data_IF_693427412501
#
_entry.id   IF_693427412501
#
_cell.length_a   1.000
_cell.length_b   1.000
_cell.length_c   1.000
_cell.angle_alpha   90.00
_cell.angle_beta   90.00
_cell.angle_gamma   90.00
#
_symmetry.space_group_name_H-M   'P 1'
#
loop_
_entity.id
_entity.type
_entity.pdbx_description
1 polymer ?
#
# COMPACT_ATOMS: atom_id res chain seq x y z
N UNK A 1 28.51 -16.31 10.25
CA UNK A 1 28.14 -15.03 10.08
C UNK A 1 27.33 -14.39 10.98
N UNK A 2 27.54 -12.54 11.21
CA UNK A 2 27.16 -12.36 12.45
C UNK A 2 25.83 -11.10 12.03
N UNK A 3 24.83 -11.19 12.47
CA UNK A 3 24.12 -9.59 11.97
C UNK A 3 24.79 -8.43 12.63
N UNK A 4 25.94 -8.59 13.22
CA UNK A 4 26.75 -7.11 13.62
C UNK A 4 27.52 -6.57 12.21
N UNK A 5 27.79 -7.52 11.14
CA UNK A 5 28.32 -6.75 9.74
C UNK A 5 27.11 -5.93 9.19
N UNK A 6 25.45 -6.20 9.56
CA UNK A 6 24.70 -5.73 9.06
C UNK A 6 24.44 -4.62 9.66
N UNK A 7 24.26 -4.24 10.90
CA UNK A 7 24.03 -3.48 11.93
C UNK A 7 25.56 -2.48 11.37
N UNK A 8 26.56 -2.57 11.05
CA UNK A 8 27.93 -1.57 10.99
C UNK A 8 27.48 -0.80 9.77
N UNK A 9 26.49 -2.11 8.62
CA UNK A 9 26.53 -1.42 7.45
C UNK A 9 26.08 -0.40 7.59
N UNK A 10 24.49 -0.38 8.28
CA UNK A 10 23.57 0.35 8.19
C UNK A 10 23.83 1.58 8.94
N UNK A 11 24.86 1.51 10.56
CA UNK A 11 25.39 2.35 11.24
C UNK A 11 26.15 3.91 10.21
N UNK A 12 26.82 3.00 9.86
CA UNK A 12 28.05 3.34 8.36
C UNK A 12 27.19 4.15 7.32
N UNK A 13 26.33 3.94 6.86
CA UNK A 13 25.49 4.53 6.11
C UNK A 13 24.87 5.70 6.54
N UNK A 14 24.31 5.49 8.10
CA UNK A 14 23.24 6.78 8.67
C UNK A 14 24.38 7.48 9.04
N UNK A 15 25.73 7.51 9.00
CA UNK A 15 26.91 8.05 9.89
C UNK A 15 26.81 9.14 8.54
N UNK A 16 27.76 8.22 7.49
CA UNK A 16 28.01 9.36 6.33
C UNK A 16 26.67 10.00 5.58
N UNK A 17 25.38 9.47 5.43
CA UNK A 17 24.12 10.41 4.88
C UNK A 17 24.46 11.45 6.30
N UNK A 18 24.73 11.15 7.52
CA UNK A 18 24.28 12.84 8.28
C UNK A 18 25.36 14.02 7.87
N UNK A 19 26.50 13.56 7.58
CA UNK A 19 27.39 14.16 7.16
C UNK A 19 27.23 14.93 5.39
N UNK A 20 26.62 14.13 4.59
CA UNK A 20 26.04 14.94 3.23
C UNK A 20 24.80 15.06 3.16
N UNK A 21 23.83 14.70 3.59
CA UNK A 21 22.49 15.35 3.33
C UNK A 21 21.86 15.93 5.04
N UNK A 22 22.92 16.16 6.39
CA UNK A 22 22.12 16.32 7.63
C UNK A 22 21.24 15.79 8.23
N UNK A 23 20.77 14.15 8.13
CA UNK A 23 19.79 13.80 8.60
C UNK A 23 20.38 11.76 8.41
N UNK A 24 20.08 10.88 8.72
CA UNK A 24 20.74 10.18 8.78
C UNK A 24 19.25 9.62 7.31
N UNK A 25 20.27 8.67 6.57
CA UNK A 25 19.33 8.12 5.73
C UNK A 25 18.47 7.01 5.79
N UNK A 26 18.17 6.36 6.77
CA UNK A 26 17.27 5.59 7.60
C UNK A 26 17.02 5.61 8.86
N UNK A 27 15.45 5.67 8.87
CA UNK A 27 14.70 6.50 10.12
C UNK A 27 15.28 5.54 11.37
N UNK A 28 15.06 5.45 12.23
CA UNK A 28 15.25 4.25 14.04
C UNK A 28 14.44 3.63 13.79
N UNK A 29 15.64 2.33 14.13
CA UNK A 29 14.48 1.29 14.06
C UNK A 29 14.32 0.72 15.39
N UNK A 30 13.33 0.50 16.07
CA UNK A 30 12.95 -0.05 17.77
C UNK A 30 12.52 -1.37 17.26
N UNK A 31 12.76 -2.46 16.85
CA UNK A 31 12.42 -4.05 16.40
C UNK A 31 13.34 -4.59 16.98
N UNK A 32 13.34 -5.36 17.82
CA UNK A 32 14.48 -6.31 18.84
C UNK A 32 15.40 -7.11 17.69
N UNK A 33 16.69 -6.93 17.83
CA UNK A 33 17.61 -7.55 17.43
C UNK A 33 17.42 -8.67 17.31
N UNK A 34 18.02 -9.88 16.18
CA UNK A 34 18.54 -11.24 16.41
C UNK A 34 19.40 -11.91 17.21
N UNK A 35 18.79 -13.06 17.89
CA UNK A 35 19.95 -13.49 18.73
C UNK A 35 20.07 -15.17 17.96
N UNK A 36 21.45 -15.04 17.61
CA UNK A 36 21.61 -16.24 16.94
C UNK A 36 21.95 -17.39 17.93
N UNK A 37 21.79 -17.57 18.81
CA UNK A 37 21.60 -18.60 19.89
C UNK A 37 20.55 -19.25 20.26
N UNK A 38 19.08 -18.31 19.65
CA UNK A 38 17.68 -19.36 19.13
C UNK A 38 17.68 -19.17 17.72
N UNK A 39 18.27 -20.23 17.43
CA UNK A 39 17.79 -20.13 15.43
C UNK A 39 16.65 -19.35 14.84
N UNK A 40 15.56 -20.48 15.07
CA UNK A 40 14.08 -19.78 15.11
C UNK A 40 13.64 -18.53 15.03
N UNK A 41 13.93 -18.14 16.48
CA UNK A 41 13.63 -16.25 16.82
C UNK A 41 14.61 -15.38 16.21
N UNK A 42 15.86 -16.07 15.85
CA UNK A 42 17.00 -15.45 15.00
C UNK A 42 16.44 -15.02 13.61
N UNK A 43 15.81 -16.20 12.90
CA UNK A 43 15.68 -15.84 11.60
C UNK A 43 14.23 -15.09 11.65
N UNK A 44 13.52 -14.73 11.99
CA UNK A 44 11.86 -14.06 12.22
C UNK A 44 12.41 -12.76 12.51
N UNK A 45 13.59 -12.54 13.54
CA UNK A 45 13.49 -11.08 14.31
C UNK A 45 14.21 -10.55 13.12
N UNK A 46 15.25 -11.05 12.51
CA UNK A 46 15.93 -10.86 11.05
C UNK A 46 15.15 -10.45 9.71
N UNK A 47 14.43 -11.56 10.14
CA UNK A 47 13.07 -11.21 8.61
C UNK A 47 12.46 -9.65 9.08
N UNK A 48 12.12 -9.79 10.31
CA UNK A 48 11.39 -8.69 10.63
C UNK A 48 12.13 -7.13 10.69
N UNK A 49 12.95 -7.32 10.70
CA UNK A 49 13.78 -6.03 11.31
C UNK A 49 14.25 -5.64 9.73
N UNK A 50 14.83 -6.40 8.84
CA UNK A 50 14.84 -6.01 7.61
C UNK A 50 14.05 -5.61 6.77
N UNK A 51 12.45 -6.17 7.15
CA UNK A 51 11.32 -5.28 6.40
C UNK A 51 11.10 -4.38 6.73
N UNK A 52 11.58 -3.62 8.32
CA UNK A 52 11.66 -2.22 8.47
C UNK A 52 11.86 -1.26 7.97
N UNK A 53 13.65 -2.00 7.79
CA UNK A 53 14.27 -1.24 7.28
C UNK A 53 13.96 -1.11 5.91
N UNK A 54 13.53 -1.94 5.30
CA UNK A 54 13.49 -1.85 3.81
C UNK A 54 11.95 -1.09 3.13
N UNK A 55 11.39 -1.56 4.12
CA UNK A 55 9.97 -1.04 3.69
C UNK A 55 9.20 0.27 3.86
N UNK A 56 10.15 0.50 5.22
CA UNK A 56 9.28 1.48 6.48
C UNK A 56 10.37 2.57 6.56
N UNK A 57 11.39 2.35 7.36
CA UNK A 57 12.27 3.40 7.74
C UNK A 57 13.58 3.65 6.65
N UNK A 58 13.51 2.67 5.58
CA UNK A 58 14.82 3.18 4.84
C UNK A 58 14.71 3.49 2.88
N UNK A 59 12.85 2.87 3.03
CA UNK A 59 12.11 2.85 1.78
C UNK A 59 12.92 3.84 0.28
N UNK A 60 13.01 5.20 0.98
CA UNK A 60 12.96 5.86 -0.25
C UNK A 60 14.78 5.93 -0.32
N UNK A 61 16.01 6.12 0.63
CA UNK A 61 17.41 6.21 0.53
C UNK A 61 17.75 4.65 -0.02
N UNK A 62 16.67 3.46 -0.09
CA UNK A 62 17.33 2.53 -0.26
C UNK A 62 17.24 2.84 -1.64
N UNK A 63 16.07 3.30 -1.65
CA UNK A 63 16.02 2.62 -3.67
C UNK A 63 16.51 3.63 -4.26
N UNK A 64 16.66 4.77 -3.43
CA UNK A 64 17.89 5.76 -4.41
C UNK A 64 19.53 5.04 -4.27
N UNK A 65 19.80 4.82 -3.24
CA UNK A 65 21.21 4.33 -3.24
C UNK A 65 21.44 2.92 -3.93
N UNK A 66 20.16 2.20 -4.09
CA UNK A 66 20.32 0.75 -5.18
C UNK A 66 20.71 1.45 -6.77
N UNK A 67 19.39 2.23 -7.15
CA UNK A 67 19.71 3.19 -8.65
C UNK A 67 20.89 3.45 -8.68
N UNK A 68 21.59 4.19 -7.76
CA UNK A 68 22.93 4.88 -8.17
C UNK A 68 24.19 3.45 -7.56
N UNK A 69 23.82 2.38 -6.74
CA UNK A 69 24.89 1.61 -6.58
C UNK A 69 24.94 0.16 -7.42
N UNK A 70 23.50 0.53 -9.00
CA UNK A 70 23.83 -0.68 -10.13
C UNK A 70 24.37 0.57 -11.04
N UNK A 71 24.20 1.89 -11.26
CA UNK A 71 25.10 2.64 -12.20
C UNK A 71 26.52 2.84 -11.60
N UNK A 72 26.93 2.43 -10.39
CA UNK A 72 28.45 2.71 -9.71
C UNK A 72 28.72 0.91 -10.07
N UNK A 73 27.95 -0.10 -10.50
CA UNK A 73 28.01 -1.66 -10.11
C UNK A 73 28.62 -2.24 -8.75
N UNK A 74 27.93 -1.11 -8.07
CA UNK A 74 28.38 -1.44 -6.40
C UNK A 74 27.34 -2.66 -5.93
N UNK A 75 25.81 -3.09 -6.72
CA UNK A 75 24.79 -3.06 -6.16
C UNK A 75 24.56 -4.04 -7.46
N UNK A 76 24.42 -5.23 -7.24
CA UNK A 76 23.61 -6.12 -8.45
C UNK A 76 22.55 -5.66 -8.40
N UNK A 77 21.78 -5.51 -9.43
CA UNK A 77 20.16 -5.28 -9.18
C UNK A 77 19.37 -6.52 -9.14
N UNK A 78 19.61 -7.53 -10.06
CA UNK A 78 19.05 -8.85 -10.08
C UNK A 78 19.07 -9.60 -8.45
N UNK A 79 20.03 -9.59 -8.09
CA UNK A 79 20.34 -10.51 -6.45
C UNK A 79 19.34 -9.18 -5.15
N UNK A 80 19.65 -7.65 -5.32
CA UNK A 80 19.24 -6.55 -4.57
C UNK A 80 17.54 -7.01 -5.15
N UNK A 81 17.08 -6.83 -5.83
CA UNK A 81 15.40 -6.96 -6.28
C UNK A 81 15.16 -8.12 -5.53
N UNK A 82 15.52 -9.69 -6.07
CA UNK A 82 15.63 -10.86 -5.83
C UNK A 82 15.35 -10.92 -3.84
N UNK A 83 16.64 -10.45 -3.25
CA UNK A 83 16.34 -10.05 -1.94
C UNK A 83 15.65 -9.05 -0.99
N UNK A 84 15.27 -8.25 -1.38
CA UNK A 84 14.17 -7.39 -0.93
C UNK A 84 12.69 -7.95 -1.20
N UNK A 85 12.57 -8.54 -2.43
CA UNK A 85 11.39 -9.14 -2.35
C UNK A 85 11.14 -10.76 -1.58
N UNK A 86 12.21 -11.02 -1.24
CA UNK A 86 12.15 -12.20 -0.64
C UNK A 86 11.70 -11.88 0.76
N UNK A 87 12.67 -10.96 1.25
CA UNK A 87 12.25 -10.12 2.72
C UNK A 87 10.76 -10.03 2.86
N UNK A 88 10.04 -9.14 1.63
CA UNK A 88 8.73 -9.19 1.95
C UNK A 88 7.80 -10.54 2.28
N UNK A 89 8.16 -11.26 1.16
CA UNK A 89 7.46 -12.51 1.52
C UNK A 89 7.53 -13.81 2.62
N UNK A 90 8.96 -13.80 3.21
CA UNK A 90 9.28 -13.94 3.89
C UNK A 90 7.91 -13.28 5.47
N UNK A 91 8.62 -11.93 5.39
CA UNK A 91 7.87 -10.68 6.65
C UNK A 91 6.25 -11.62 5.87
N UNK A 92 5.37 -11.28 5.12
CA UNK A 92 4.33 -11.61 4.83
C UNK A 92 3.85 -13.25 5.31
N UNK A 93 4.89 -13.99 5.13
CA UNK A 93 4.61 -15.44 5.18
C UNK A 93 4.40 -15.58 7.53
N UNK A 94 5.60 -15.17 7.63
CA UNK A 94 5.48 -15.49 9.18
C UNK A 94 4.50 -14.33 10.23
N UNK A 95 4.08 -13.05 9.62
CA UNK A 95 3.37 -12.53 10.79
C UNK A 95 1.98 -12.04 9.97
N UNK A 96 1.36 -12.66 9.26
CA UNK A 96 0.13 -12.99 8.50
C UNK A 96 -0.46 -14.15 8.64
N UNK A 97 -1.86 -14.55 8.59
CA UNK A 97 -2.79 -15.51 8.84
C UNK A 97 -2.83 -15.19 7.52
N UNK A 98 -1.93 -15.42 6.50
CA UNK A 98 -2.24 -15.74 5.12
C UNK A 98 -3.77 -16.80 5.03
N UNK A 99 -4.55 -16.31 3.79
CA UNK A 99 -5.65 -16.83 3.81
C UNK A 99 -5.34 -17.74 2.42
N UNK A 100 -6.44 -18.15 1.32
CA UNK A 100 -6.20 -18.86 0.53
C UNK A 100 -6.37 -18.07 -1.26
N UNK A 101 -6.17 -16.86 -0.55
CA UNK A 101 -6.19 -15.42 -1.62
C UNK A 101 -4.82 -15.77 -2.44
N UNK A 102 -4.83 -15.07 -3.75
CA UNK A 102 -3.98 -15.68 -4.90
C UNK A 102 -2.61 -14.95 -4.03
N UNK A 103 -2.83 -13.90 -3.74
CA UNK A 103 -1.40 -13.06 -3.10
C UNK A 103 -0.76 -13.80 -2.29
N UNK A 104 -1.80 -14.32 -1.49
CA UNK A 104 -0.57 -14.91 -0.09
C UNK A 104 -0.20 -15.78 -0.69
N UNK A 105 -0.85 -16.87 -1.38
CA UNK A 105 -0.20 -18.50 -2.34
C UNK A 105 0.90 -17.80 -2.81
N UNK A 106 1.19 -16.78 -3.32
CA UNK A 106 2.39 -16.32 -4.15
C UNK A 106 3.42 -16.25 -3.43
N UNK A 107 3.52 -15.31 -2.68
CA UNK A 107 4.57 -15.29 -1.49
C UNK A 107 4.75 -16.42 -0.33
N UNK A 108 3.76 -17.49 -0.08
CA UNK A 108 4.36 -18.88 0.84
C UNK A 108 4.86 -19.14 -0.87
N UNK A 109 4.77 -19.39 -1.48
CA UNK A 109 5.51 -20.36 -2.75
C UNK A 109 6.83 -19.83 -2.80
N UNK A 110 7.40 -18.59 -3.31
CA UNK A 110 8.59 -17.70 -3.34
C UNK A 110 9.38 -18.30 -1.59
N UNK A 111 8.68 -17.91 -0.41
CA UNK A 111 9.70 -18.25 0.71
C UNK A 111 9.65 -19.88 0.82
N UNK A 112 8.74 -20.52 0.29
CA UNK A 112 9.20 -22.00 0.40
C UNK A 112 10.16 -22.54 -0.43
N UNK A 113 10.33 -21.59 -1.40
CA UNK A 113 11.39 -22.13 -2.36
C UNK A 113 12.87 -21.53 -2.04
N UNK A 114 12.60 -20.40 -1.38
CA UNK A 114 13.63 -19.97 -0.85
C UNK A 114 14.34 -20.77 0.27
N UNK A 115 13.25 -20.85 1.17
CA UNK A 115 13.88 -22.22 2.09
C UNK A 115 14.46 -23.34 1.96
N UNK A 116 13.65 -24.15 0.77
CA UNK A 116 14.81 -25.46 -0.09
C UNK A 116 15.88 -24.57 -0.14
N UNK A 117 16.11 -23.46 -0.57
CA UNK A 117 17.69 -23.04 -1.34
C UNK A 117 18.44 -23.08 0.16
N UNK A 118 17.94 -22.55 0.77
CA UNK A 118 18.83 -22.03 1.83
C UNK A 118 19.27 -23.64 3.15
N UNK A 119 18.30 -24.25 3.36
CA UNK A 119 18.54 -25.06 4.17
C UNK A 119 17.79 -26.35 3.80
N UNK A 120 17.20 -26.44 2.61
CA UNK A 120 17.05 -28.07 1.79
C UNK A 120 15.62 -28.40 1.81
N UNK A 121 14.42 -27.68 2.59
CA UNK A 121 13.28 -28.11 3.29
C UNK A 121 12.43 -27.03 3.23
N UNK A 122 11.23 -26.73 2.59
CA UNK A 122 10.12 -25.81 2.58
C UNK A 122 9.88 -25.37 4.02
N UNK A 123 10.24 -26.28 4.68
CA UNK A 123 9.42 -26.33 6.24
C UNK A 123 10.58 -26.69 7.03
N UNK A 124 10.99 -25.84 7.98
CA UNK A 124 12.13 -25.63 8.81
C UNK A 124 11.44 -26.85 9.97
N UNK A 125 12.68 -27.73 10.34
CA UNK A 125 11.87 -28.24 12.11
C UNK A 125 12.91 -28.50 12.92
N UNK A 126 14.04 -27.87 12.35
CA UNK A 126 15.59 -28.44 13.61
C UNK A 126 16.61 -26.85 13.29
N UNK A 127 16.84 -27.13 14.65
CA UNK A 127 17.32 -25.59 14.41
C UNK A 127 18.61 -25.45 14.28
N UNK A 128 19.30 -26.52 13.37
CA UNK A 128 20.09 -25.84 12.16
C UNK A 128 19.23 -25.41 11.12
N UNK A 129 18.64 -26.18 10.53
CA UNK A 129 17.45 -25.69 9.35
C UNK A 129 16.97 -24.27 8.85
N UNK A 130 16.92 -23.94 10.49
CA UNK A 130 16.40 -22.58 11.02
C UNK A 130 17.60 -21.38 10.98
N UNK A 131 18.79 -22.08 12.07
CA UNK A 131 19.86 -21.18 11.64
C UNK A 131 20.64 -20.96 10.34
N UNK A 132 20.55 -22.32 9.12
CA UNK A 132 20.80 -22.34 7.92
C UNK A 132 19.82 -21.23 7.12
N UNK A 133 18.77 -21.21 7.03
CA UNK A 133 17.70 -20.05 6.84
C UNK A 133 18.29 -18.13 7.74
N UNK A 134 18.70 -18.46 9.08
CA UNK A 134 18.90 -17.47 9.38
C UNK A 134 20.41 -16.63 8.77
N UNK A 135 20.95 -17.93 8.48
CA UNK A 135 22.26 -17.63 7.86
C UNK A 135 22.35 -16.33 6.50
N UNK A 136 21.61 -17.14 5.71
CA UNK A 136 21.49 -16.93 4.57
C UNK A 136 20.76 -15.71 4.01
N UNK A 137 19.44 -15.68 4.92
CA UNK A 137 19.34 -13.99 4.61
C UNK A 137 19.86 -13.40 5.47
N UNK A 138 21.28 -13.49 6.48
CA UNK A 138 21.85 -12.72 6.93
C UNK A 138 22.76 -12.28 5.57
N UNK A 139 23.37 -13.12 5.33
CA UNK A 139 24.62 -12.94 4.39
C UNK A 139 23.89 -12.46 3.36
N UNK A 140 22.99 -12.42 2.56
CA UNK A 140 22.30 -11.75 1.65
C UNK A 140 22.34 -10.20 1.89
N UNK A 141 21.63 -10.24 3.23
CA UNK A 141 21.99 -8.82 3.76
C UNK A 141 22.99 -7.92 4.01
N UNK A 142 23.78 -8.59 4.32
CA UNK A 142 25.10 -7.79 4.66
C UNK A 142 25.88 -7.63 3.21
N UNK A 143 25.62 -8.43 2.11
CA UNK A 143 26.17 -8.22 0.65
C UNK A 143 25.29 -6.77 0.25
N UNK A 144 24.15 -6.55 0.11
CA UNK A 144 23.41 -5.84 -0.05
C UNK A 144 23.58 -4.48 0.36
N UNK A 145 23.45 -4.76 2.17
CA UNK A 145 23.97 -3.22 3.01
C UNK A 145 25.32 -2.39 2.41
N UNK A 146 25.95 -3.63 2.56
CA UNK A 146 27.44 -3.11 2.23
C UNK A 146 27.91 -2.49 0.89
N UNK A 147 26.86 -3.20 -0.16
CA UNK A 147 27.12 -2.14 -1.30
C UNK A 147 26.25 -0.87 -1.23
N UNK A 148 25.30 -0.50 -0.10
CA UNK A 148 24.76 0.85 0.24
C UNK A 148 25.68 1.54 0.98
N UNK A 149 26.57 1.43 1.61
CA UNK A 149 27.74 1.87 2.33
C UNK A 149 28.40 2.34 1.54
N UNK A 150 29.05 1.04 0.37
CA UNK A 150 29.88 1.94 -0.35
C UNK A 150 29.71 2.75 -1.37
N UNK A 151 28.38 2.92 -2.15
CA UNK A 151 27.69 3.66 -2.77
C UNK A 151 27.67 5.39 -1.98
N UNK A 152 27.17 5.32 -0.78
CA UNK A 152 27.62 6.60 0.25
C UNK A 152 28.69 7.17 0.47
N UNK A 153 29.59 5.94 0.68
CA UNK A 153 31.17 6.45 0.21
C UNK A 153 31.77 7.16 -1.00
N UNK A 154 30.74 6.34 -2.01
CA UNK A 154 31.38 6.60 -3.29
C UNK A 154 30.84 7.91 -3.66
N UNK A 155 29.55 8.42 -3.30
CA UNK A 155 28.88 10.21 -3.54
C UNK A 155 29.65 10.71 -2.76
N UNK A 156 30.39 10.37 -1.68
CA UNK A 156 31.34 11.54 -0.69
C UNK A 156 32.43 11.32 -1.34
N UNK A 157 32.73 10.57 -2.30
CA UNK A 157 34.43 10.51 -3.19
C UNK A 157 34.18 11.51 -4.55
N UNK A 158 32.56 11.59 -4.66
CA UNK A 158 32.57 11.93 -6.11
C UNK A 158 32.81 13.35 -6.34
N UNK A 159 33.18 14.39 -5.94
CA UNK A 159 33.50 15.61 -5.76
C UNK A 159 32.68 16.45 -6.26
N UNK A 160 32.66 17.19 -7.42
CA UNK A 160 31.53 18.30 -7.96
C UNK A 160 29.79 17.32 -8.14
N UNK A 161 30.16 16.20 -8.43
CA UNK A 161 28.97 15.40 -8.53
C UNK A 161 28.45 15.04 -7.28
N UNK A 162 29.00 14.93 -6.20
CA UNK A 162 28.15 14.39 -5.09
C UNK A 162 27.31 15.32 -4.66
N UNK A 163 27.34 16.93 -4.92
CA UNK A 163 26.15 17.51 -5.17
C UNK A 163 25.17 17.47 -5.91
N UNK A 164 24.81 16.99 -6.53
CA UNK A 164 23.99 16.60 -7.72
C UNK A 164 23.36 15.58 -6.94
N UNK A 165 23.59 14.46 -6.62
CA UNK A 165 23.41 12.93 -5.78
C UNK A 165 22.85 13.43 -4.92
N UNK A 166 23.00 14.36 -3.68
CA UNK A 166 23.09 14.97 -2.29
C UNK A 166 21.47 15.42 -2.85
N UNK A 167 21.46 16.46 -3.45
CA UNK A 167 20.33 17.24 -3.78
C UNK A 167 19.03 16.62 -4.49
N UNK A 168 19.22 15.12 -5.25
CA UNK A 168 18.80 14.98 -6.12
C UNK A 168 17.96 14.09 -4.64
N UNK A 169 18.55 13.31 -3.40
CA UNK A 169 18.58 12.04 -2.51
C UNK A 169 17.72 13.21 -1.71
N UNK A 170 17.82 14.21 -1.34
CA UNK A 170 17.41 15.50 -0.35
C UNK A 170 15.47 15.72 -0.80
N UNK A 171 15.63 16.21 -2.45
CA UNK A 171 14.04 16.03 -3.09
C UNK A 171 13.46 15.11 -2.51
N UNK A 172 14.16 13.55 -3.05
CA UNK A 172 13.38 12.33 -2.90
C UNK A 172 12.90 12.34 -1.54
N UNK A 173 13.87 12.68 -0.43
CA UNK A 173 13.32 12.56 0.96
C UNK A 173 12.30 13.71 1.38
N UNK A 174 12.00 14.67 1.03
CA UNK A 174 10.82 15.84 0.82
C UNK A 174 9.75 15.49 0.48
N UNK A 175 9.86 14.43 -0.66
CA UNK A 175 8.77 14.61 -1.44
C UNK A 175 8.15 12.73 -1.03
N UNK A 176 8.86 12.57 -0.08
CA UNK A 176 8.39 11.11 0.36
C UNK A 176 6.91 11.77 1.79
N UNK A 177 6.17 11.11 1.12
CA UNK A 177 4.63 11.14 2.11
C UNK A 177 3.97 10.00 2.75
N UNK A 178 3.99 9.45 4.24
CA UNK A 178 3.80 8.20 4.97
C UNK A 178 2.21 8.39 3.94
N UNK A 179 1.94 7.36 3.95
CA UNK A 179 0.39 7.04 3.70
C UNK A 179 -0.78 7.54 4.46
N UNK A 180 -0.54 7.70 5.69
CA UNK A 180 -1.16 8.09 6.80
C UNK A 180 -1.17 9.98 6.62
N UNK A 181 -0.60 10.46 5.66
CA UNK A 181 -0.39 12.12 5.59
C UNK A 181 -1.54 12.23 4.71
N UNK A 182 -2.23 11.91 4.26
CA UNK A 182 -3.23 11.45 3.15
C UNK A 182 -4.30 11.48 4.26
N UNK A 183 -4.53 10.58 5.00
CA UNK A 183 -6.13 9.97 5.80
C UNK A 183 -6.86 11.50 6.31
N UNK A 184 -5.67 12.68 6.72
CA UNK A 184 -6.64 14.05 7.01
C UNK A 184 -7.17 14.69 5.56
N UNK A 185 -6.46 14.44 4.56
CA UNK A 185 -7.08 15.06 3.56
C UNK A 185 -8.24 14.41 3.14
N UNK A 186 -8.35 13.45 3.65
CA UNK A 186 -9.40 12.01 2.40
C UNK A 186 -10.87 12.93 3.49
N UNK A 187 -10.23 12.57 4.84
CA UNK A 187 -11.81 13.28 6.08
C UNK A 187 -11.89 14.22 5.96
N UNK A 188 -11.26 15.47 5.04
CA UNK A 188 -11.88 16.70 5.11
C UNK A 188 -12.60 16.87 3.74
N UNK A 189 -11.92 15.63 2.45
CA UNK A 189 -12.54 16.16 1.66
C UNK A 189 -13.82 15.16 1.62
N UNK A 190 -14.00 14.05 1.98
CA UNK A 190 -14.76 13.44 2.78
C UNK A 190 -16.22 13.98 3.15
N UNK A 191 -16.12 14.76 3.84
CA UNK A 191 -16.87 15.78 4.90
C UNK A 191 -17.58 16.84 3.76
N UNK A 192 -16.84 17.72 3.50
CA UNK A 192 -17.31 18.75 2.13
C UNK A 192 -18.09 18.20 1.32
N UNK A 193 -18.00 16.19 0.89
CA UNK A 193 -18.57 16.00 -1.01
C UNK A 193 -19.45 15.39 -0.02
N UNK A 194 -19.84 15.01 1.14
CA UNK A 194 -20.44 14.85 2.29
C UNK A 194 -21.04 12.65 1.67
N UNK A 195 -19.91 12.41 2.05
CA UNK A 195 -19.08 10.96 2.07
C UNK A 195 -18.42 10.45 2.92
N UNK A 196 -18.88 10.75 4.22
CA UNK A 196 -19.09 10.67 5.66
C UNK A 196 -18.53 9.55 6.14
N UNK A 197 -19.69 7.92 5.30
CA UNK A 197 -19.52 6.91 5.44
C UNK A 197 -18.77 6.07 5.00
N UNK A 198 -17.49 6.83 4.30
CA UNK A 198 -16.25 6.07 3.20
C UNK A 198 -15.47 5.91 4.05
N UNK A 199 -14.77 4.19 4.23
CA UNK A 199 -13.56 4.36 5.31
C UNK A 199 -12.58 4.72 4.78
N UNK A 200 -11.91 5.77 5.30
CA UNK A 200 -10.89 6.27 5.14
C UNK A 200 -9.60 5.72 4.99
N UNK A 201 -9.43 5.10 5.47
CA UNK A 201 -8.08 3.56 5.44
C UNK A 201 -8.05 3.11 4.12
N UNK A 202 -9.22 2.32 4.11
CA UNK A 202 -9.65 1.13 3.08
C UNK A 202 -9.30 2.12 1.53
N UNK A 203 -9.95 3.52 1.71
CA UNK A 203 -10.04 4.17 0.49
C UNK A 203 -8.91 4.50 0.03
N UNK A 204 -8.06 4.93 1.38
CA UNK A 204 -6.31 5.47 0.96
C UNK A 204 -5.48 4.07 0.47
N UNK A 205 -6.01 2.96 0.84
CA UNK A 205 -4.92 2.11 0.63
C UNK A 205 -5.49 1.35 -0.59
N UNK A 206 -6.44 1.41 -1.54
CA UNK A 206 -6.80 1.57 -3.26
C UNK A 206 -5.86 1.90 -4.05
N UNK A 207 -5.73 3.54 -3.61
CA UNK A 207 -5.40 4.82 -4.65
C UNK A 207 -4.29 5.50 -3.74
N UNK A 208 -3.86 5.06 -2.88
CA UNK A 208 -2.28 6.05 -2.85
C UNK A 208 -1.55 5.87 -3.64
N UNK A 209 -1.11 4.90 -3.67
CA UNK A 209 -0.12 4.30 -4.89
C UNK A 209 -0.06 5.21 -6.20
N UNK A 210 -1.34 5.12 -6.69
CA UNK A 210 -2.03 6.00 -7.92
C UNK A 210 -1.97 7.64 -7.72
N UNK A 211 -1.78 8.10 -6.77
CA UNK A 211 -1.74 9.40 -6.14
C UNK A 211 -0.41 9.92 -6.35
N UNK A 212 0.75 9.20 -5.23
CA UNK A 212 1.76 8.96 -5.42
C UNK A 212 2.53 9.72 -6.51
N UNK A 213 2.51 8.07 -7.53
CA UNK A 213 3.32 8.28 -8.76
C UNK A 213 2.23 9.94 -9.53
N UNK A 214 0.92 10.24 -9.43
CA UNK A 214 0.41 11.70 -9.74
C UNK A 214 1.60 12.70 -8.91
N UNK A 215 1.84 12.70 -7.98
CA UNK A 215 2.34 13.61 -7.17
C UNK A 215 3.69 13.66 -7.54
N UNK A 216 4.80 12.62 -8.25
CA UNK A 216 6.21 12.03 -8.22
C UNK A 216 6.44 13.17 -9.49
N UNK A 217 5.25 13.71 -10.48
CA UNK A 217 5.45 13.83 -11.39
C UNK A 217 5.34 15.54 -11.52
N UNK A 218 4.98 16.45 -10.47
CA UNK A 218 4.94 18.23 -10.24
C UNK A 218 6.23 18.31 -9.64
N UNK A 219 6.79 19.73 -10.25
CA UNK A 219 7.36 20.53 -10.08
C UNK A 219 7.71 20.25 -8.49
N UNK A 220 9.05 20.70 -8.41
CA UNK A 220 9.54 20.72 -7.02
C UNK A 220 8.96 22.07 -6.06
N UNK A 221 8.72 22.18 -5.03
CA UNK A 221 7.92 23.07 -4.01
C UNK A 221 6.79 23.15 -4.54
N UNK A 222 5.71 22.34 -4.89
CA UNK A 222 4.34 21.89 -4.88
C UNK A 222 3.98 21.95 -3.66
N UNK A 223 2.33 22.65 -3.52
CA UNK A 223 1.80 22.54 -2.11
C UNK A 223 0.97 21.24 -1.99
N UNK A 224 1.94 20.20 -1.30
CA UNK A 224 1.28 18.89 -1.17
C UNK A 224 -0.39 18.87 -0.69
N UNK A 225 -0.60 19.57 0.08
CA UNK A 225 -2.34 19.65 1.21
C UNK A 225 -2.94 19.51 -0.41
N UNK A 226 -2.25 20.79 -0.97
CA UNK A 226 -3.25 21.41 -2.37
C UNK A 226 -3.54 20.00 -3.23
N UNK A 227 -2.13 19.70 -3.54
CA UNK A 227 -2.37 19.01 -5.15
C UNK A 227 -2.83 17.66 -4.92
N UNK A 228 -2.58 17.06 -3.44
CA UNK A 228 -2.54 15.70 -2.76
C UNK A 228 -4.77 15.49 -2.56
N UNK A 229 -5.10 17.02 -1.90
CA UNK A 229 -6.50 16.90 -1.82
C UNK A 229 -7.47 17.18 -2.84
N UNK A 230 -6.79 17.83 -4.31
CA UNK A 230 -7.00 17.63 -5.64
C UNK A 230 -7.19 16.09 -5.92
N UNK A 231 -6.45 15.59 -5.85
CA UNK A 231 -6.37 14.21 -6.75
C UNK A 231 -7.49 13.18 -5.79
N UNK A 232 -7.72 13.74 -4.78
CA UNK A 232 -8.55 12.61 -3.57
C UNK A 232 -10.15 12.98 -4.29
N UNK A 233 -10.42 14.69 -3.77
CA UNK A 233 -11.36 14.89 -4.37
C UNK A 233 -12.00 14.33 -5.82
N UNK A 234 -10.57 14.44 -7.04
CA UNK A 234 -10.96 13.72 -8.29
C UNK A 234 -11.53 12.24 -8.37
N UNK A 235 -10.69 11.24 -7.35
CA UNK A 235 -11.02 9.96 -7.16
C UNK A 235 -12.42 10.05 -6.42
N UNK A 236 -12.60 10.39 -5.25
CA UNK A 236 -13.62 10.70 -4.67
C UNK A 236 -14.94 10.82 -6.02
N UNK A 237 -15.00 11.61 -6.41
CA UNK A 237 -16.17 12.49 -7.52
C UNK A 237 -16.50 11.25 -8.73
N UNK A 238 -15.16 10.37 -9.06
CA UNK A 238 -15.11 9.14 -9.93
C UNK A 238 -15.70 7.91 -9.57
N UNK A 239 -15.20 7.66 -8.36
CA UNK A 239 -15.87 6.45 -7.78
C UNK A 239 -17.30 6.77 -7.07
N UNK A 240 -17.54 6.72 -7.76
CA UNK A 240 -19.76 6.53 -8.05
C UNK A 240 -19.67 5.04 -7.28
N UNK A 241 -18.65 4.07 -6.41
CA UNK A 241 -18.97 2.68 -6.50
C UNK A 241 -20.00 2.35 -5.00
N UNK A 242 -20.71 2.88 -4.80
CA UNK A 242 -21.40 2.66 -3.62
C UNK A 242 -21.97 1.02 -3.89
N UNK A 243 -21.27 -0.03 -3.61
CA UNK A 243 -21.56 -1.00 -3.91
C UNK A 243 -22.78 -1.64 -3.20
N UNK A 244 -23.62 -1.52 -3.93
CA UNK A 244 -25.47 -1.87 -3.18
C UNK A 244 -25.27 -3.09 -2.68
N UNK A 245 -26.33 -3.64 -1.87
CA UNK A 245 -26.33 -5.19 -1.11
C UNK A 245 -27.51 -5.73 -1.92
N UNK A 246 -27.87 -4.61 -2.98
CA UNK A 246 -28.99 -5.39 -3.96
C UNK A 246 -28.67 -5.22 -5.62
N UNK A 247 -28.92 -5.80 -6.49
CA UNK A 247 -28.78 -5.42 -7.59
C UNK A 247 -29.81 -5.72 -8.76
N UNK A 248 -30.22 -5.39 -9.92
CA UNK A 248 -31.31 -5.05 -10.61
C UNK A 248 -31.81 -6.28 -11.03
N UNK A 249 -31.43 -7.52 -10.12
CA UNK A 249 -32.19 -9.17 -10.27
C UNK A 249 -33.16 -8.81 -8.79
N UNK A 250 -32.46 -8.28 -7.69
CA UNK A 250 -33.33 -8.14 -6.54
C UNK A 250 -34.49 -7.40 -6.40
N UNK A 251 -34.38 -6.51 -7.53
CA UNK A 251 -35.63 -5.46 -7.96
C UNK A 251 -36.70 -6.34 -8.71
N UNK A 252 -35.91 -7.32 -9.80
CA UNK A 252 -36.98 -7.65 -10.45
C UNK A 252 -37.64 -9.31 -9.51
N UNK A 253 -36.75 -9.84 -8.83
CA UNK A 253 -37.09 -11.02 -8.02
C UNK A 253 -37.95 -10.71 -7.03
N UNK A 254 -37.88 -9.45 -6.24
CA UNK A 254 -38.45 -9.00 -4.78
C UNK A 254 -39.64 -8.08 -5.49
N UNK A 255 -39.79 -6.97 -6.15
CA UNK A 255 -40.40 -5.57 -6.19
C UNK A 255 -41.50 -6.40 -7.31
N UNK A 256 -40.97 -7.30 -8.79
CA UNK A 256 -41.78 -7.85 -9.35
C UNK A 256 -41.88 -6.58 -10.53
N UNK A 257 -40.82 -5.93 -10.65
CA UNK A 257 -40.88 -4.85 -11.39
C UNK A 257 -40.32 -5.46 -13.27
N UNK A 258 -41.11 -4.98 -14.08
CA UNK A 258 -40.49 -5.34 -15.55
C UNK A 258 -39.08 -5.26 -15.83
N UNK A 259 -38.30 -5.64 -16.67
CA UNK A 259 -37.31 -5.37 -17.26
C UNK A 259 -37.35 -3.81 -18.18
N UNK A 260 -36.58 -2.62 -17.81
CA UNK A 260 -36.64 -2.04 -17.99
C UNK A 260 -36.05 -0.13 -17.78
N UNK A 261 -36.40 1.00 -17.33
CA UNK A 261 -35.92 1.99 -16.96
C UNK A 261 -36.15 2.42 -16.24
N UNK A 262 -37.46 1.94 -15.51
CA UNK A 262 -37.60 1.87 -13.94
C UNK A 262 -37.10 1.20 -12.74
N UNK A 263 -36.17 -0.02 -13.49
CA UNK A 263 -35.04 -0.63 -12.30
C UNK A 263 -34.09 0.58 -12.29
N UNK A 264 -33.56 0.96 -13.56
CA UNK A 264 -32.77 2.07 -13.51
C UNK A 264 -32.37 3.27 -12.17
N UNK A 265 -33.81 3.45 -12.16
CA UNK A 265 -34.41 4.53 -11.37
C UNK A 265 -34.47 4.36 -9.91
N UNK A 266 -35.12 2.97 -9.78
CA UNK A 266 -34.85 2.05 -8.28
C UNK A 266 -33.30 1.75 -7.50
N UNK A 267 -32.45 1.34 -8.35
CA UNK A 267 -30.88 1.11 -8.32
C UNK A 267 -30.48 2.43 -7.95
N UNK A 268 -30.88 3.72 -8.42
CA UNK A 268 -30.34 4.86 -8.46
C UNK A 268 -31.15 5.39 -6.89
N UNK A 269 -32.43 5.38 -6.49
CA UNK A 269 -33.18 5.95 -5.25
C UNK A 269 -32.28 4.94 -4.49
N UNK A 270 -32.55 3.27 -4.34
CA UNK A 270 -31.55 2.70 -3.45
C UNK A 270 -30.09 3.11 -3.19
N UNK A 271 -29.03 3.89 -4.29
CA UNK A 271 -28.10 4.62 -3.86
C UNK A 271 -28.56 5.28 -2.70
N UNK A 272 -28.80 6.36 -3.27
CA UNK A 272 -29.16 7.70 -2.09
C UNK A 272 -29.29 7.19 -0.71
N UNK A 273 -30.55 6.00 -0.82
CA UNK A 273 -30.57 5.65 0.59
C UNK A 273 -29.70 4.82 1.55
N UNK A 274 -28.66 4.48 0.84
CA UNK A 274 -27.92 2.95 1.12
C UNK A 274 -26.78 3.90 1.51
N UNK A 275 -26.53 5.43 0.73
CA UNK A 275 -25.77 5.85 0.75
C UNK A 275 -25.29 7.30 2.93
N UNK A 276 -26.84 7.31 2.68
CA UNK A 276 -27.51 7.79 3.96
C UNK A 276 -27.50 6.93 5.20
N UNK A 277 -28.06 5.84 5.35
CA UNK A 277 -28.89 4.69 6.36
C UNK A 277 -28.36 3.41 6.41
N UNK A 278 -26.92 3.34 5.77
CA UNK A 278 -26.43 1.94 5.25
C UNK A 278 -26.65 0.99 6.27
N UNK A 279 -28.25 0.51 5.10
CA UNK A 279 -28.95 -0.94 5.93
C UNK A 279 -28.85 -2.09 4.89
N UNK A 280 -29.30 -3.12 5.51
CA UNK A 280 -29.20 -4.26 5.04
C UNK A 280 -29.94 -4.40 3.43
N UNK A 281 -29.78 -5.49 3.10
CA UNK A 281 -30.33 -5.77 1.48
C UNK A 281 -31.95 -5.76 1.86
N UNK A 282 -32.53 -6.41 2.36
CA UNK A 282 -33.93 -6.59 3.18
C UNK A 282 -34.47 -5.03 3.47
N UNK A 283 -33.83 -4.03 4.26
CA UNK A 283 -34.18 -2.92 4.46
C UNK A 283 -33.99 -1.94 3.46
N UNK A 284 -33.21 -2.11 2.42
CA UNK A 284 -33.32 -1.30 1.12
C UNK A 284 -34.64 -1.82 0.09
N UNK A 285 -34.55 -3.41 0.55
CA UNK A 285 -35.97 -3.02 -0.89
C UNK A 285 -37.02 -2.52 0.31
N UNK A 286 -37.55 -2.93 1.57
CA UNK A 286 -38.09 -2.65 1.96
C UNK A 286 -38.65 -1.09 2.16
N UNK A 287 -37.56 0.18 1.93
CA UNK A 287 -37.36 1.14 1.50
C UNK A 287 -37.91 1.65 0.01
N UNK A 288 -37.64 0.92 -1.19
CA UNK A 288 -38.29 0.66 -2.21
C UNK A 288 -39.53 0.28 -2.24
N UNK A 289 -39.57 -0.63 -1.66
CA UNK A 289 -41.31 -0.97 -1.98
C UNK A 289 -42.55 0.46 -1.49
N UNK A 290 -42.00 0.77 -0.31
CA UNK A 290 -42.40 2.20 0.29
C UNK A 290 -42.64 3.58 -0.95
N UNK A 291 -41.34 3.87 -1.43
CA UNK A 291 -41.07 4.84 -2.20
C UNK A 291 -41.88 4.43 -3.49
N UNK A 292 -42.21 3.43 -3.94
CA UNK A 292 -42.93 2.80 -5.35
C UNK A 292 -44.24 2.96 -5.20
N UNK A 293 -44.67 2.59 -4.08
CA UNK A 293 -46.38 2.58 -3.38
C UNK A 293 -46.85 4.13 -3.58
N UNK A 294 -45.62 5.15 -2.67
CA UNK A 294 -46.13 6.16 -3.14
C UNK A 294 -46.11 6.63 -4.33
N UNK A 295 -45.10 6.34 -5.31
CA UNK A 295 -45.40 7.27 -6.63
C UNK A 295 -46.82 6.27 -7.50
N UNK A 296 -47.51 5.26 -7.06
CA UNK A 296 -48.42 4.84 -7.72
C UNK A 296 -49.76 5.47 -7.19
N UNK A 297 -49.68 6.02 -5.85
CA UNK A 297 -50.50 6.77 -5.47
C UNK A 297 -50.50 8.02 -5.89
N UNK A 298 -49.85 8.63 -6.03
CA UNK A 298 -49.29 10.20 -6.70
C UNK A 298 -49.97 10.19 -8.09
N UNK A 299 -49.84 9.57 -9.10
CA UNK A 299 -50.32 9.26 -10.53
C UNK A 299 -51.70 8.73 -10.72
N UNK A 300 -52.28 7.94 -9.46
CA UNK A 300 -53.74 7.77 -9.52
C UNK A 300 -54.92 8.77 -8.98
N UNK A 301 -53.73 9.83 -8.25
CA UNK A 301 -54.64 11.19 -7.97
C UNK A 301 -54.91 12.13 -9.11
N UNK A 302 -53.65 12.23 -9.64
CA UNK A 302 -53.55 13.36 -10.88
C UNK A 302 -53.81 12.74 -12.12
N UNK A 303 -54.64 12.51 -12.82
CA UNK A 303 -54.89 11.77 -14.19
C UNK A 303 -54.83 12.73 -15.24
N UNK A 304 -54.41 14.20 -15.18
CA UNK A 304 -54.76 15.23 -15.85
C UNK A 304 -53.60 15.62 -16.77
N UNK A 305 -52.13 14.33 -17.09
CA UNK A 305 -50.98 15.14 -17.59
C UNK A 305 -50.72 14.27 -18.45
N UNK A 306 -51.13 13.28 -18.70
CA UNK A 306 -50.44 12.19 -19.67
C UNK A 306 -51.07 12.35 -21.02
N UNK A 307 -51.82 12.98 -21.53
CA UNK A 307 -52.78 13.47 -23.05
C UNK A 307 -51.45 14.38 -23.60
N UNK A 308 -51.19 14.75 -23.36
CA UNK A 308 -49.70 16.35 -23.80
C UNK A 308 -48.21 16.04 -24.61
N UNK A 309 -48.09 14.68 -24.69
CA UNK A 309 -47.13 13.98 -25.86
C UNK A 309 -47.31 12.69 -26.81
N UNK A 310 -48.57 12.81 -27.54
CA UNK A 310 -48.23 12.26 -28.97
C UNK A 310 -48.49 13.56 -30.01
N UNK A 311 -47.94 13.97 -30.52
CA UNK A 311 -47.76 14.32 -32.18
C UNK A 311 -46.69 14.30 -32.62
#
# INVERSE_FOLDING_TARGET
>A
MSFEDVLRSYQGTNALARSLIGRPAFDELHVLLPDPGRAEPAFIRATSWLYCLYFEAGRVSITFLRRLGEAYALVNREESDQHVEIVRCLRTELHHNLGFADSDQAARTAAESWRRKSCGTALPRTDQQWLDCYQGLVGNARVFLGGLDEVVRRIESDGAAAQQHVDEWLRRLSRDRPAAAFDSLIDDAKYRLAREALNTVAFRNRHVDQWRKHLDLLEDGFDFSFEALRLIEKTLLHEDSVVLPITGRDIVDDLGVARGPEIGALLEEARRHFEVSKCSREELLDHLRRVRQRRMEDECQNPAVSTAVKA
#
